data_IF_938125815607
#
_entry.id   IF_938125815607
#
_cell.length_a   1.000
_cell.length_b   1.000
_cell.length_c   1.000
_cell.angle_alpha   90.00
_cell.angle_beta   90.00
_cell.angle_gamma   90.00
#
_symmetry.space_group_name_H-M   'P 1'
#
loop_
_entity.id
_entity.type
_entity.pdbx_description
1 polymer ?
#
# COMPACT_ATOMS: atom_id res chain seq x y z
N UNK A 1 33.17 41.59 15.76
CA UNK A 1 31.86 41.58 15.61
C UNK A 1 30.78 40.45 14.31
N UNK A 2 32.04 39.87 13.68
CA UNK A 2 31.72 39.32 12.56
C UNK A 2 31.30 37.65 12.91
N UNK A 3 31.90 37.06 13.56
CA UNK A 3 31.52 35.76 13.90
C UNK A 3 30.66 35.28 14.21
N UNK A 4 29.85 35.84 15.03
CA UNK A 4 28.69 35.15 16.00
C UNK A 4 27.13 35.32 14.19
N UNK A 5 27.40 36.47 13.76
CA UNK A 5 26.39 36.17 12.33
C UNK A 5 26.72 34.82 11.70
N UNK A 6 28.31 34.48 11.33
CA UNK A 6 28.42 33.07 10.57
C UNK A 6 27.94 32.20 11.58
N UNK A 7 27.81 32.09 12.88
CA UNK A 7 27.79 30.70 13.50
C UNK A 7 25.18 30.62 13.61
N UNK A 8 25.39 31.58 13.72
CA UNK A 8 23.76 32.05 13.38
C UNK A 8 23.14 31.43 12.25
N UNK A 9 23.59 32.17 11.50
CA UNK A 9 23.25 31.47 9.72
C UNK A 9 23.62 30.00 9.69
N UNK A 10 24.75 29.06 10.05
CA UNK A 10 24.49 28.07 10.33
C UNK A 10 23.44 27.37 10.87
N UNK A 11 23.57 27.96 12.48
CA UNK A 11 22.12 27.32 12.78
C UNK A 11 20.85 26.83 12.17
N UNK A 12 20.48 28.51 11.59
CA UNK A 12 19.27 28.13 10.90
C UNK A 12 19.14 27.30 9.42
N UNK A 13 20.65 27.43 8.87
CA UNK A 13 20.91 26.62 8.10
C UNK A 13 20.63 24.95 8.25
N UNK A 14 20.73 24.44 8.99
CA UNK A 14 20.79 23.02 9.72
C UNK A 14 19.16 23.21 10.33
N UNK A 15 18.53 23.83 10.88
CA UNK A 15 17.14 23.85 11.67
C UNK A 15 16.37 23.51 10.31
N UNK A 16 16.62 24.22 8.78
CA UNK A 16 16.07 23.81 7.75
C UNK A 16 16.39 22.81 7.30
N UNK A 17 17.12 22.57 7.38
CA UNK A 17 17.51 21.03 6.28
C UNK A 17 16.96 20.14 7.45
N UNK A 18 16.64 20.32 8.68
CA UNK A 18 16.00 19.29 9.30
C UNK A 18 14.01 18.45 8.95
N UNK A 19 14.15 19.87 8.54
CA UNK A 19 12.69 19.36 7.94
C UNK A 19 12.52 18.69 6.50
N UNK A 20 13.34 18.24 6.21
CA UNK A 20 13.34 17.31 4.85
C UNK A 20 13.42 15.82 5.28
N UNK A 21 13.81 15.47 6.40
CA UNK A 21 14.01 14.11 6.83
C UNK A 21 12.28 13.41 7.22
N UNK A 22 11.42 14.37 7.27
CA UNK A 22 10.47 13.28 7.83
C UNK A 22 9.08 12.94 6.87
N UNK A 23 9.35 13.66 5.39
CA UNK A 23 8.40 13.20 4.58
C UNK A 23 8.65 11.96 3.82
N UNK A 24 9.33 11.32 4.35
CA UNK A 24 9.55 9.72 3.93
C UNK A 24 8.99 8.94 4.60
N UNK A 25 8.89 8.73 5.64
CA UNK A 25 8.06 7.82 6.70
C UNK A 25 7.03 7.37 6.89
N UNK A 26 6.22 8.19 6.25
CA UNK A 26 4.58 7.76 5.92
C UNK A 26 4.22 6.53 5.11
N UNK A 27 5.02 7.09 3.99
CA UNK A 27 5.41 6.01 2.45
C UNK A 27 5.48 4.75 2.75
N UNK A 28 6.14 4.64 3.18
CA UNK A 28 6.79 3.02 3.57
C UNK A 28 6.06 2.50 4.65
N UNK A 29 5.11 3.17 5.64
CA UNK A 29 4.20 2.51 6.88
C UNK A 29 2.78 2.14 5.93
N UNK A 30 2.17 2.79 5.19
CA UNK A 30 1.17 1.87 4.14
C UNK A 30 1.37 0.83 3.44
N UNK A 31 1.96 0.82 2.89
CA UNK A 31 3.08 -0.44 1.99
C UNK A 31 3.02 -1.71 2.89
N UNK A 32 3.86 -1.21 4.42
CA UNK A 32 3.96 -2.39 5.12
C UNK A 32 2.76 -2.83 6.34
N UNK A 33 1.97 -1.61 6.20
CA UNK A 33 0.34 -1.90 6.92
C UNK A 33 -0.46 -3.06 5.95
N UNK A 34 -0.71 -2.91 4.84
CA UNK A 34 -1.14 -3.25 3.58
C UNK A 34 -0.89 -4.86 3.15
N UNK A 35 0.98 -4.93 2.99
CA UNK A 35 1.43 -6.01 3.07
C UNK A 35 1.17 -7.19 4.35
N UNK A 36 1.16 -6.92 5.46
CA UNK A 36 0.56 -7.57 6.80
C UNK A 36 -0.61 -7.80 6.84
N UNK A 37 -1.75 -7.01 6.06
CA UNK A 37 -2.83 -7.15 6.17
C UNK A 37 -3.38 -8.46 4.82
N UNK A 38 -2.20 -8.44 3.85
CA UNK A 38 -2.35 -9.37 3.05
C UNK A 38 -1.64 -10.96 3.54
N UNK A 39 -0.39 -10.41 4.37
CA UNK A 39 0.19 -11.88 5.07
C UNK A 39 -0.84 -12.59 6.76
N UNK A 40 -1.62 -12.05 6.70
CA UNK A 40 -2.95 -12.08 7.28
C UNK A 40 -3.70 -12.66 7.33
N UNK A 41 -4.08 -12.76 6.33
CA UNK A 41 -5.90 -12.70 5.56
C UNK A 41 -6.59 -11.86 6.05
N UNK A 42 -6.74 -10.93 7.16
CA UNK A 42 -6.93 -9.69 7.28
C UNK A 42 -7.96 -8.78 6.74
N UNK A 43 -9.23 -8.77 6.21
CA UNK A 43 -9.70 -7.92 5.03
C UNK A 43 -10.26 -6.80 6.03
N UNK A 44 -10.29 -6.77 7.18
CA UNK A 44 -10.48 -6.01 8.18
C UNK A 44 -9.95 -4.72 8.17
N UNK A 45 -8.65 -5.17 8.15
CA UNK A 45 -7.14 -4.47 7.94
C UNK A 45 -7.08 -3.40 6.63
N UNK A 46 -7.23 -4.53 5.70
CA UNK A 46 -7.01 -4.35 4.40
C UNK A 46 -7.91 -3.08 3.81
N UNK A 47 -9.28 -3.36 4.40
CA UNK A 47 -10.68 -2.29 4.36
C UNK A 47 -10.35 -0.79 4.41
N UNK A 48 -9.46 -0.77 5.76
CA UNK A 48 -9.06 0.36 6.09
C UNK A 48 -8.73 1.45 4.88
N UNK A 49 -7.53 0.73 3.92
CA UNK A 49 -6.69 1.61 2.91
C UNK A 49 -7.68 1.51 1.48
N UNK A 50 -9.12 0.42 1.61
CA UNK A 50 -10.01 1.13 0.58
C UNK A 50 -10.01 2.05 0.05
N UNK A 51 -9.77 2.74 -1.36
CA UNK A 51 -10.52 3.95 -1.99
C UNK A 51 -11.69 3.64 -2.75
N UNK A 52 -12.37 4.51 -2.68
CA UNK A 52 -13.60 4.31 -3.25
C UNK A 52 -13.87 5.16 -4.38
N UNK A 53 -14.30 4.78 -5.49
CA UNK A 53 -14.59 3.59 -6.07
C UNK A 53 -12.94 2.83 -6.02
N UNK A 54 -12.76 1.37 -6.11
CA UNK A 54 -11.65 0.41 -6.23
C UNK A 54 -11.58 -0.15 -7.45
N UNK A 55 -10.81 -0.15 -8.11
CA UNK A 55 -10.72 -1.49 -9.12
C UNK A 55 -10.29 -3.08 -8.83
N UNK A 56 -11.06 -3.94 -8.90
CA UNK A 56 -10.77 -5.22 -8.75
C UNK A 56 -10.99 -6.47 -9.82
N UNK A 57 -9.74 -6.88 -9.86
CA UNK A 57 -9.73 -8.13 -10.72
C UNK A 57 -9.39 -9.31 -10.09
N UNK A 58 -10.02 -9.82 -10.09
CA UNK A 58 -10.10 -11.61 -9.30
C UNK A 58 -10.91 -12.30 -10.14
N UNK A 59 -10.07 -13.60 -10.21
CA UNK A 59 -11.02 -14.99 -11.11
C UNK A 59 -12.40 -14.98 -10.72
N UNK A 60 -12.97 -14.57 -10.37
CA UNK A 60 -14.86 -14.17 -10.15
C UNK A 60 -15.03 -13.04 -10.47
N UNK A 61 -14.12 -12.22 -10.41
CA UNK A 61 -14.89 -10.51 -10.36
C UNK A 61 -13.81 -9.99 -11.42
N UNK A 62 -14.10 -8.56 -12.47
CA UNK A 62 -13.23 -7.86 -12.99
C UNK A 62 -14.23 -6.92 -13.13
N UNK A 63 -14.29 -5.63 -12.40
CA UNK A 63 -14.87 -4.13 -12.36
C UNK A 63 -14.26 -3.07 -11.26
N UNK A 64 -15.20 -2.35 -11.70
CA UNK A 64 -15.21 -0.94 -10.21
C UNK A 64 -15.97 -1.46 -9.55
N UNK A 65 -15.68 -1.08 -8.31
CA UNK A 65 -16.46 -1.71 -6.85
C UNK A 65 -16.79 -0.30 -6.11
N UNK A 66 -17.49 -0.29 -5.08
CA UNK A 66 -17.68 0.86 -3.95
C UNK A 66 -16.78 0.28 -2.95
N UNK A 67 -16.48 0.46 -1.76
CA UNK A 67 -15.59 0.25 -1.13
C UNK A 67 -16.07 -0.98 -0.19
N UNK A 68 -17.84 -0.55 0.14
CA UNK A 68 -18.12 -1.66 0.85
C UNK A 68 -18.36 -3.07 -0.06
N UNK A 69 -18.53 -2.84 -1.24
CA UNK A 69 -18.78 -4.07 -2.25
C UNK A 69 -17.30 -4.52 -1.99
N UNK A 70 -16.32 -3.87 -3.05
CA UNK A 70 -15.06 -4.54 -3.03
C UNK A 70 -14.49 -5.35 -1.21
N UNK A 71 -15.27 -4.67 -0.10
CA UNK A 71 -14.79 -5.45 1.00
C UNK A 71 -15.52 -6.90 1.31
N UNK A 72 -17.09 -6.84 0.38
CA UNK A 72 -17.26 -8.08 0.70
C UNK A 72 -16.97 -9.05 -0.74
N UNK A 73 -16.41 -8.81 -1.68
CA UNK A 73 -15.75 -9.66 -2.27
C UNK A 73 -14.49 -9.95 -2.04
N UNK A 74 -14.01 -9.03 -1.47
CA UNK A 74 -12.45 -9.57 -1.17
C UNK A 74 -12.73 -10.72 0.22
N UNK A 75 -13.25 -10.59 1.01
CA UNK A 75 -13.66 -11.30 2.25
C UNK A 75 -14.31 -12.44 1.53
N UNK A 76 -15.12 -12.87 0.86
CA UNK A 76 -15.54 -14.32 0.13
C UNK A 76 -14.34 -14.56 -0.64
N UNK A 77 -12.82 -13.88 -1.37
CA UNK A 77 -12.34 -14.17 -1.95
C UNK A 77 -10.88 -15.04 -1.02
N UNK A 78 -10.65 -14.15 0.24
CA UNK A 78 -9.54 -14.91 1.32
C UNK A 78 -10.65 -15.64 1.81
N UNK A 79 -11.92 -15.94 1.80
CA UNK A 79 -12.78 -17.25 2.81
C UNK A 79 -12.31 -18.64 2.02
N UNK A 80 -12.64 -18.24 0.33
CA UNK A 80 -12.74 -19.50 -0.45
C UNK A 80 -10.90 -19.67 -0.80
N UNK A 81 -10.09 -18.99 -0.38
CA UNK A 81 -8.95 -18.61 -0.58
C UNK A 81 -7.42 -18.73 0.20
N UNK A 82 -7.82 -18.93 1.30
CA UNK A 82 -7.15 -19.24 2.74
C UNK A 82 -5.78 -18.89 2.89
N UNK A 83 -5.19 -17.48 2.98
CA UNK A 83 -4.05 -16.96 2.74
C UNK A 83 -3.10 -18.44 3.50
N UNK A 84 -2.14 -18.73 2.59
CA UNK A 84 -0.95 -19.52 3.78
C UNK A 84 0.13 -18.79 3.68
N UNK A 85 0.35 -18.05 2.77
CA UNK A 85 1.75 -16.83 2.88
C UNK A 85 1.56 -15.82 1.40
N UNK A 86 1.96 -14.60 2.04
CA UNK A 86 2.05 -13.38 1.13
C UNK A 86 3.61 -13.06 1.15
N UNK A 87 4.06 -13.47 -0.17
CA UNK A 87 5.48 -12.80 -0.34
C UNK A 87 5.81 -11.50 -1.17
N UNK A 88 5.81 -10.59 -0.63
CA UNK A 88 6.48 -9.63 -1.43
C UNK A 88 7.68 -9.53 -2.15
N UNK A 89 7.61 -9.68 -3.63
CA UNK A 89 8.26 -9.54 -4.42
C UNK A 89 8.90 -8.24 -4.84
N UNK A 90 8.13 -7.28 -4.96
CA UNK A 90 8.55 -5.62 -4.80
C UNK A 90 7.52 -4.69 -4.43
N UNK A 91 8.15 -4.07 -4.17
CA UNK A 91 7.16 -2.53 -3.94
C UNK A 91 7.55 -1.25 -3.74
N UNK A 92 7.57 -0.86 -4.21
CA UNK A 92 7.80 0.79 -4.31
C UNK A 92 7.22 1.92 -4.66
N UNK A 93 7.77 2.85 -5.10
CA UNK A 93 6.72 4.56 -5.93
C UNK A 93 7.08 4.42 -7.17
N UNK A 94 6.03 4.62 -7.75
CA UNK A 94 6.12 5.11 -9.31
C UNK A 94 6.47 6.17 -9.87
N UNK A 95 6.97 6.65 -10.88
CA UNK A 95 7.27 7.73 -11.81
C UNK A 95 6.51 8.55 -11.56
N UNK A 96 4.97 8.67 -11.28
CA UNK A 96 3.76 9.89 -11.29
C UNK A 96 3.35 9.70 -9.64
N UNK A 97 4.47 9.18 -8.90
CA UNK A 97 4.12 9.18 -7.65
C UNK A 97 3.26 7.95 -6.80
N UNK A 98 2.72 7.60 -7.38
CA UNK A 98 1.73 6.31 -6.75
C UNK A 98 2.55 5.32 -5.86
N UNK A 99 2.03 4.36 -5.41
CA UNK A 99 2.49 3.35 -4.35
C UNK A 99 2.38 1.79 -5.41
N UNK A 100 2.93 0.60 -5.50
CA UNK A 100 2.74 -0.22 -5.39
C UNK A 100 2.91 -1.28 -4.82
N UNK A 101 2.43 -2.60 -4.53
CA UNK A 101 3.18 -3.91 -4.35
C UNK A 101 2.84 -4.69 -5.28
N UNK A 102 4.08 -5.57 -5.52
CA UNK A 102 3.98 -6.90 -6.61
C UNK A 102 4.66 -8.55 -5.53
N UNK A 103 3.01 -8.81 -5.24
CA UNK A 103 3.71 -10.46 -4.31
C UNK A 103 3.50 -11.71 -4.56
N UNK A 104 3.59 -12.77 -4.14
CA UNK A 104 3.01 -14.16 -4.22
C UNK A 104 1.87 -14.45 -3.47
N UNK A 105 0.78 -14.64 -3.62
CA UNK A 105 -0.43 -15.38 -2.42
C UNK A 105 -0.81 -16.53 -2.98
N UNK A 106 -0.19 -17.47 -2.01
CA UNK A 106 -0.31 -18.78 -1.83
C UNK A 106 -1.44 -19.11 -0.68
N UNK A 107 -2.31 -19.79 -1.18
CA UNK A 107 -3.38 -19.90 -0.27
C UNK A 107 -3.24 -21.86 -0.25
N UNK A 108 -3.79 -22.15 1.24
CA UNK A 108 -4.15 -23.37 1.61
C UNK A 108 -4.87 -24.18 0.59
N UNK A 109 -5.52 -23.94 0.11
CA UNK A 109 -6.21 -25.18 -1.14
C UNK A 109 -5.60 -25.33 -1.88
N UNK A 110 -4.11 -24.75 -2.37
CA UNK A 110 -3.06 -25.13 -3.31
C UNK A 110 -2.85 -24.32 -4.55
N UNK A 111 -3.67 -23.28 -4.39
CA UNK A 111 -3.99 -22.20 -5.08
C UNK A 111 -2.52 -20.88 -5.19
N UNK A 112 -2.16 -20.63 -6.37
CA UNK A 112 -1.23 -19.65 -6.18
C UNK A 112 -1.25 -18.17 -7.36
N UNK A 113 -1.70 -17.32 -6.73
CA UNK A 113 -1.76 -15.87 -7.07
C UNK A 113 -0.73 -14.93 -7.14
N UNK A 114 -0.35 -13.77 -8.92
CA UNK A 114 0.46 -13.28 -8.62
C UNK A 114 -0.45 -12.04 -8.43
N UNK A 115 -0.35 -11.04 -7.07
CA UNK A 115 -0.66 -10.26 -6.95
C UNK A 115 -0.56 -8.49 -6.93
N UNK A 116 -0.83 -7.83 -8.17
CA UNK A 116 -0.71 -6.48 -7.87
C UNK A 116 -1.40 -5.70 -6.89
N UNK A 117 -1.17 -4.79 -6.11
CA UNK A 117 -2.02 -3.72 -5.72
C UNK A 117 -1.35 -2.41 -6.48
N UNK A 118 -2.55 -0.86 -6.84
CA UNK A 118 -1.56 0.01 -6.53
C UNK A 118 -2.09 1.04 -5.86
N UNK A 119 -1.57 1.95 -4.78
CA UNK A 119 -1.96 3.29 -4.17
C UNK A 119 -1.69 4.53 -4.66
N UNK A 120 -2.81 4.93 -4.17
CA UNK A 120 -2.45 6.35 -4.86
C UNK A 120 -2.66 7.33 -3.42
N UNK A 121 -2.16 8.22 -3.44
CA UNK A 121 -1.95 9.39 -1.87
C UNK A 121 -3.30 10.28 -2.07
N UNK A 122 -4.52 10.40 -1.84
CA UNK A 122 -5.44 11.19 -1.81
C UNK A 122 -5.95 11.90 -0.73
N UNK A 123 -5.78 13.49 -0.68
CA UNK A 123 -6.09 14.05 0.49
C UNK A 123 -5.26 13.23 1.41
N UNK A 124 -3.98 13.12 1.46
CA UNK A 124 -2.81 12.70 2.41
C UNK A 124 -3.40 11.47 3.19
N UNK A 125 -3.94 10.42 2.28
CA UNK A 125 -4.10 9.21 2.49
C UNK A 125 -3.59 8.57 1.37
N UNK A 126 -2.95 7.42 1.58
CA UNK A 126 -2.47 6.09 0.78
C UNK A 126 -3.90 5.17 0.91
N UNK A 127 -4.66 5.54 -0.43
CA UNK A 127 -5.44 4.14 -0.64
C UNK A 127 -5.17 3.64 -2.00
N UNK A 128 -5.70 2.13 -1.80
CA UNK A 128 -5.82 1.40 -2.80
C UNK A 128 -6.54 1.47 -3.62
N UNK A 129 -6.34 2.13 -5.15
CA UNK A 129 -6.95 2.02 -6.11
C UNK A 129 -7.01 1.02 -6.99
N UNK A 130 -6.09 -0.29 -7.32
CA UNK A 130 -6.80 -1.47 -7.79
C UNK A 130 -5.93 -2.61 -7.22
N UNK A 131 -6.90 -3.52 -6.92
CA UNK A 131 -5.57 -4.89 -6.69
C UNK A 131 -6.55 -6.13 -7.91
N UNK A 132 -5.24 -6.69 -8.32
CA UNK A 132 -5.41 -7.51 -8.84
C UNK A 132 -4.96 -9.22 -8.50
N UNK A 133 -5.32 -10.19 -8.97
CA UNK A 133 -4.77 -11.44 -8.80
C UNK A 133 -4.99 -12.22 -9.71
N UNK A 134 -3.64 -12.25 -10.42
CA UNK A 134 -3.63 -13.41 -11.88
C UNK A 134 -2.94 -14.81 -11.16
N UNK A 135 -4.15 -15.83 -11.39
CA UNK A 135 -3.25 -16.93 -11.17
C UNK A 135 -2.13 -17.27 -11.87
N UNK A 136 -0.94 -18.01 -11.06
CA UNK A 136 0.21 -18.54 -11.07
C UNK A 136 0.21 -19.62 -12.38
#
# INVERSE_FOLDING_TARGET
MKKQNLFSISILAFLLLSNFAFLQSDVKKSQAEINSAFQSGNITKLAIYLNNPVDLTLPSADNNYSKAQAEVILKKFFTDNKVKSFQEKHSGKSVDGSLFIIGIYSSTNGKSFRTYVLIKTIANKDLIQLIEFEKE
#
